data_IF_451425072926
#
_entry.id   IF_451425072926
#
_cell.length_a   1.000
_cell.length_b   1.000
_cell.length_c   1.000
_cell.angle_alpha   90.00
_cell.angle_beta   90.00
_cell.angle_gamma   90.00
#
_symmetry.space_group_name_H-M   'P 1'
#
loop_
_entity.id
_entity.type
_entity.pdbx_description
1 polymer ?
#
# COMPACT_ATOMS: atom_id res chain seq x y z
N UNK A 1 -1.69 -6.44 7.81
CA UNK A 1 -1.06 -5.14 8.08
C UNK A 1 -2.26 -4.47 8.78
N UNK A 2 -1.16 -4.27 10.16
CA UNK A 2 -1.85 -3.39 11.42
C UNK A 2 -2.33 -1.95 10.84
N UNK A 3 -3.13 -1.71 10.40
CA UNK A 3 -3.58 0.00 10.66
C UNK A 3 -2.39 1.03 11.10
N UNK A 4 -2.14 0.90 12.27
CA UNK A 4 -0.98 1.63 13.00
C UNK A 4 0.23 1.74 12.19
N UNK A 5 0.60 1.01 11.29
CA UNK A 5 1.79 1.11 10.41
C UNK A 5 1.79 1.93 9.48
N UNK A 6 0.53 1.87 8.34
CA UNK A 6 0.48 2.79 7.62
C UNK A 6 0.43 4.01 7.80
N UNK A 7 -0.27 4.27 8.76
CA UNK A 7 -0.71 5.71 9.54
C UNK A 7 0.86 6.38 9.82
N UNK A 8 2.00 5.28 10.44
CA UNK A 8 2.93 6.17 10.83
C UNK A 8 4.11 6.07 9.77
N UNK A 9 4.20 5.23 8.72
CA UNK A 9 4.60 5.63 7.61
C UNK A 9 4.23 6.60 7.10
N UNK A 10 3.07 7.39 6.83
CA UNK A 10 2.49 8.29 5.43
C UNK A 10 3.04 9.50 6.90
N UNK A 11 2.70 9.60 7.92
CA UNK A 11 3.45 10.30 8.80
C UNK A 11 4.89 10.93 9.02
N UNK A 12 5.61 9.80 8.64
CA UNK A 12 6.97 9.54 8.86
C UNK A 12 7.69 10.56 7.34
N UNK A 13 6.75 10.41 6.19
CA UNK A 13 6.97 10.35 4.75
C UNK A 13 6.64 12.48 5.18
N UNK A 14 5.69 12.00 5.26
CA UNK A 14 5.25 13.65 5.10
C UNK A 14 5.73 14.38 6.02
N UNK A 15 6.53 14.11 6.92
CA UNK A 15 7.30 14.93 8.01
C UNK A 15 8.98 15.20 7.27
N UNK A 16 9.56 14.33 6.48
CA UNK A 16 10.24 14.37 5.65
C UNK A 16 10.10 14.81 4.12
N UNK A 17 8.74 14.88 3.73
CA UNK A 17 8.72 16.21 2.58
C UNK A 17 8.91 17.36 2.70
N UNK A 18 7.64 17.71 4.12
CA UNK A 18 7.99 18.92 4.38
C UNK A 18 8.82 19.40 5.79
N UNK A 19 9.99 18.55 5.54
CA UNK A 19 11.41 19.02 6.21
C UNK A 19 10.76 19.47 7.75
N UNK A 20 10.13 18.87 8.45
CA UNK A 20 9.22 19.16 10.11
C UNK A 20 10.27 17.94 10.32
N UNK A 21 10.25 18.17 12.10
CA UNK A 21 11.06 17.86 13.06
C UNK A 21 10.19 16.75 13.74
N UNK A 22 10.30 15.80 14.94
CA UNK A 22 9.23 15.53 15.72
C UNK A 22 9.50 16.30 16.63
N UNK A 23 9.89 17.29 16.73
CA UNK A 23 9.60 18.63 17.92
C UNK A 23 8.40 19.29 17.39
N UNK A 24 8.83 19.84 16.09
CA UNK A 24 7.44 20.38 15.73
C UNK A 24 6.18 19.77 15.89
N UNK A 25 5.95 18.35 15.52
CA UNK A 25 5.14 17.26 15.24
C UNK A 25 4.59 17.32 17.01
N UNK A 26 5.52 17.83 17.88
CA UNK A 26 4.83 17.42 19.44
C UNK A 26 4.53 19.10 19.38
N UNK A 27 4.56 19.73 19.19
CA UNK A 27 4.71 21.25 19.23
C UNK A 27 3.01 21.32 19.02
N UNK A 28 2.51 20.82 17.61
CA UNK A 28 1.51 21.04 17.20
C UNK A 28 0.48 20.08 17.81
N UNK A 29 0.48 19.10 18.26
CA UNK A 29 0.07 17.91 18.76
C UNK A 29 -0.26 18.32 20.36
N UNK A 30 0.22 19.22 21.20
CA UNK A 30 0.67 19.75 22.37
C UNK A 30 1.12 18.49 23.13
N UNK A 31 2.11 17.58 22.74
CA UNK A 31 2.52 16.53 23.72
C UNK A 31 4.26 16.38 23.51
N UNK A 32 4.53 15.66 24.18
CA UNK A 32 5.87 15.43 24.80
C UNK A 32 6.63 14.95 23.18
N UNK A 33 7.84 15.38 22.84
CA UNK A 33 8.89 14.84 21.36
C UNK A 33 8.73 13.39 21.67
N UNK A 34 9.10 12.94 23.01
CA UNK A 34 9.21 11.17 23.50
C UNK A 34 7.93 10.41 23.06
N UNK A 35 6.43 10.98 23.73
CA UNK A 35 5.38 10.47 22.89
C UNK A 35 5.42 10.46 21.81
N UNK A 36 5.72 11.25 21.00
CA UNK A 36 5.72 11.26 19.25
C UNK A 36 6.51 10.41 19.21
N UNK A 37 8.00 9.93 19.75
CA UNK A 37 8.84 9.17 19.18
C UNK A 37 8.57 8.02 19.61
N UNK A 38 7.86 7.69 20.86
CA UNK A 38 6.87 6.05 20.54
C UNK A 38 5.80 5.78 19.48
N UNK A 39 5.27 6.65 19.44
CA UNK A 39 3.90 6.65 18.81
C UNK A 39 4.55 6.37 17.22
N UNK A 40 5.70 7.26 16.63
CA UNK A 40 5.88 6.59 15.10
C UNK A 40 7.16 5.57 15.32
N UNK A 41 7.87 5.14 16.30
CA UNK A 41 8.39 4.07 16.39
C UNK A 41 7.43 2.60 16.21
N UNK A 42 5.86 3.02 16.48
CA UNK A 42 5.12 1.23 16.42
C UNK A 42 5.30 0.74 17.99
N UNK A 43 5.76 1.39 18.88
CA UNK A 43 6.06 0.72 20.37
C UNK A 43 4.67 0.73 21.06
N UNK A 44 4.04 2.02 20.77
CA UNK A 44 2.68 2.11 21.24
C UNK A 44 1.79 2.44 19.91
N UNK A 45 0.82 2.04 20.34
CA UNK A 45 -0.77 1.90 19.29
C UNK A 45 -1.59 3.14 19.35
N UNK A 46 -1.16 3.76 18.16
CA UNK A 46 -1.52 5.46 18.11
C UNK A 46 -3.20 5.15 18.25
N UNK A 47 -3.71 6.30 19.32
CA UNK A 47 -5.64 6.08 19.56
C UNK A 47 -5.91 6.92 18.61
N UNK A 48 -7.22 6.91 17.91
CA UNK A 48 -8.13 7.11 16.97
C UNK A 48 -7.95 8.70 17.21
N UNK A 49 -8.16 9.29 18.64
CA UNK A 49 -8.36 10.97 18.58
C UNK A 49 -6.41 11.42 18.07
N UNK A 50 -5.55 10.39 18.27
CA UNK A 50 -4.05 10.81 17.58
C UNK A 50 -4.29 11.06 16.12
N UNK A 51 -5.28 9.98 15.46
CA UNK A 51 -4.71 9.81 13.56
C UNK A 51 -6.00 11.21 13.56
N UNK A 52 -7.23 11.75 14.10
CA UNK A 52 -7.76 12.80 13.85
C UNK A 52 -6.79 14.11 14.32
N UNK A 53 -6.14 14.18 15.34
CA UNK A 53 -5.11 15.46 15.06
C UNK A 53 -4.34 15.37 14.05
N UNK A 54 -3.68 14.28 14.07
CA UNK A 54 -2.39 14.20 12.94
C UNK A 54 -3.20 14.39 11.89
N UNK A 55 -3.71 14.08 11.47
CA UNK A 55 -4.86 14.37 9.51
C UNK A 55 -4.79 15.85 10.08
N UNK A 56 -5.75 16.73 10.67
CA UNK A 56 -5.63 17.87 11.17
C UNK A 56 -4.38 18.87 11.01
N UNK A 57 -3.20 18.50 12.00
CA UNK A 57 -2.02 19.00 11.19
C UNK A 57 -1.31 18.97 9.70
N UNK A 58 -1.94 17.62 9.05
CA UNK A 58 -1.31 17.63 7.99
C UNK A 58 -2.80 17.90 6.70
N UNK A 59 -3.81 18.84 7.12
CA UNK A 59 -4.47 19.30 6.30
C UNK A 59 -5.46 17.91 5.56
N UNK A 60 -5.28 17.07 6.17
CA UNK A 60 -5.69 15.61 4.96
C UNK A 60 -6.77 15.29 6.09
N UNK A 61 -7.95 14.61 5.23
CA UNK A 61 -9.33 13.32 5.82
C UNK A 61 -8.13 12.22 6.77
N UNK A 62 -8.74 12.08 7.79
CA UNK A 62 -9.13 10.92 8.74
C UNK A 62 -9.32 9.69 7.23
N UNK A 63 -9.91 9.85 6.68
CA UNK A 63 -9.97 8.45 5.61
C UNK A 63 -8.66 8.53 4.36
N UNK A 64 -8.13 10.01 4.46
CA UNK A 64 -7.02 9.82 3.62
C UNK A 64 -5.93 9.35 4.02
N UNK A 65 -5.49 9.49 5.67
CA UNK A 65 -4.46 9.08 6.47
C UNK A 65 -4.24 7.70 6.58
N UNK A 66 -5.91 7.16 6.76
CA UNK A 66 -5.88 5.71 6.39
C UNK A 66 -5.97 5.33 5.39
N UNK A 67 -6.05 5.73 4.42
CA UNK A 67 -6.73 5.29 3.14
C UNK A 67 -5.28 4.89 2.77
N UNK A 68 -4.90 3.42 2.51
CA UNK A 68 -3.67 2.66 1.67
C UNK A 68 -4.55 3.10 0.19
N UNK A 69 -3.56 3.84 -0.31
CA UNK A 69 -3.35 3.81 -1.82
C UNK A 69 -3.11 2.38 -2.09
N UNK A 70 -3.52 1.72 -2.54
CA UNK A 70 -2.99 0.34 -2.74
C UNK A 70 -2.17 1.02 -4.21
N UNK A 71 -0.74 0.49 -3.52
CA UNK A 71 0.50 0.59 -4.46
C UNK A 71 0.41 0.01 -5.49
N UNK A 72 0.14 0.99 -6.65
CA UNK A 72 -0.62 0.23 -7.78
C UNK A 72 0.32 -0.96 -7.95
N UNK A 73 -0.57 -1.78 -7.66
CA UNK A 73 0.68 -2.81 -8.38
C UNK A 73 0.70 -3.46 -9.23
N UNK A 74 1.86 -3.11 -9.73
CA UNK A 74 2.75 -3.74 -11.16
C UNK A 74 1.60 -5.15 -11.62
N UNK A 75 1.70 -4.88 -12.80
CA UNK A 75 0.61 -5.76 -13.23
C UNK A 75 1.01 -7.18 -12.79
N UNK A 76 0.33 -7.55 -12.31
CA UNK A 76 0.03 -9.19 -11.12
C UNK A 76 1.03 -10.11 -12.56
N UNK A 77 1.99 -10.17 -12.34
CA UNK A 77 2.85 -11.17 -12.84
C UNK A 77 2.73 -12.61 -12.62
N UNK A 78 1.88 -13.12 -13.95
CA UNK A 78 1.37 -14.86 -13.32
C UNK A 78 2.65 -15.46 -14.24
N UNK A 79 3.44 -16.19 -13.33
CA UNK A 79 4.17 -17.00 -13.88
C UNK A 79 3.62 -18.53 -14.26
N UNK A 80 3.66 -19.38 -14.97
CA UNK A 80 3.20 -20.78 -15.19
C UNK A 80 4.54 -21.83 -14.98
N UNK A 81 4.61 -22.24 -13.57
CA UNK A 81 5.80 -22.80 -12.99
C UNK A 81 6.39 -24.68 -13.60
N UNK A 82 7.22 -24.58 -14.25
CA UNK A 82 7.22 -26.32 -14.69
C UNK A 82 7.92 -26.10 -15.87
N UNK A 83 8.23 -27.22 -16.57
CA UNK A 83 8.79 -27.71 -18.02
C UNK A 83 7.48 -28.68 -19.10
N UNK A 84 7.61 -28.22 -20.19
CA UNK A 84 6.86 -29.73 -20.75
C UNK A 84 8.25 -30.23 -21.62
N UNK A 85 8.41 -31.63 -20.86
CA UNK A 85 9.87 -32.57 -20.64
C UNK A 85 9.63 -32.83 -22.80
N UNK A 86 8.07 -33.32 -23.16
CA UNK A 86 8.37 -34.19 -24.38
C UNK A 86 7.44 -33.18 -25.51
N UNK A 87 7.41 -33.32 -26.53
CA UNK A 87 6.96 -32.50 -27.77
C UNK A 87 5.25 -32.16 -27.99
N UNK A 88 4.63 -33.52 -27.46
CA UNK A 88 3.18 -33.72 -27.13
C UNK A 88 2.92 -32.56 -26.32
N UNK A 89 3.24 -32.69 -24.91
CA UNK A 89 2.94 -32.07 -23.78
C UNK A 89 3.21 -30.20 -24.03
N UNK A 90 4.53 -29.87 -24.70
CA UNK A 90 4.71 -28.54 -25.31
C UNK A 90 3.12 -27.69 -26.14
N UNK A 91 2.79 -28.69 -26.77
CA UNK A 91 1.85 -28.62 -28.29
C UNK A 91 0.55 -28.46 -27.50
N UNK A 92 0.15 -29.59 -26.69
CA UNK A 92 -0.96 -29.20 -25.60
C UNK A 92 -0.99 -27.67 -24.83
N UNK A 93 0.40 -27.98 -24.10
CA UNK A 93 0.62 -26.05 -23.64
C UNK A 93 0.04 -24.85 -24.61
N UNK A 94 0.57 -25.13 -25.66
CA UNK A 94 0.51 -23.71 -26.77
C UNK A 94 -0.69 -24.00 -26.75
N UNK A 95 -1.95 -24.97 -27.68
CA UNK A 95 -2.93 -24.94 -27.85
C UNK A 95 -3.78 -24.20 -26.55
N UNK A 96 -3.27 -25.04 -25.02
CA UNK A 96 -3.67 -24.01 -24.25
C UNK A 96 -4.18 -22.58 -24.03
N UNK A 97 -2.88 -22.07 -24.27
CA UNK A 97 -2.71 -20.46 -24.31
C UNK A 97 -2.99 -19.70 -25.47
N UNK A 98 -3.10 -20.48 -26.07
CA UNK A 98 -4.14 -19.71 -27.48
C UNK A 98 -5.40 -20.22 -27.28
N UNK A 99 -6.22 -21.03 -26.25
CA UNK A 99 -7.64 -20.92 -26.35
C UNK A 99 -7.53 -19.84 -25.44
N UNK A 100 -6.90 -19.61 -24.56
CA UNK A 100 -7.03 -18.32 -23.39
C UNK A 100 -7.14 -17.03 -23.72
N UNK A 101 -6.15 -17.02 -24.97
CA UNK A 101 -6.02 -15.45 -25.67
C UNK A 101 -7.61 -15.20 -26.33
N UNK A 102 -7.80 -16.16 -27.46
CA UNK A 102 -8.59 -16.53 -28.05
C UNK A 102 -10.13 -15.91 -27.06
N UNK A 103 -10.49 -16.51 -26.33
CA UNK A 103 -11.38 -16.45 -25.36
C UNK A 103 -11.74 -15.11 -25.08
N UNK A 104 -10.04 -14.26 -24.12
CA UNK A 104 -10.01 -12.71 -23.58
C UNK A 104 -10.14 -11.96 -25.12
N UNK A 105 -10.05 -12.26 -26.33
CA UNK A 105 -9.78 -11.22 -27.07
C UNK A 105 -11.62 -11.62 -27.90
N UNK A 106 -12.04 -12.05 -27.60
CA UNK A 106 -13.69 -12.29 -27.60
C UNK A 106 -14.20 -11.45 -26.98
N UNK A 107 -14.24 -11.77 -25.56
CA UNK A 107 -14.45 -11.14 -24.46
C UNK A 107 -14.53 -9.06 -24.44
N UNK A 108 -13.51 -8.86 -24.76
CA UNK A 108 -13.44 -7.58 -25.15
C UNK A 108 -14.02 -6.38 -26.11
N UNK A 109 -14.19 -7.91 -27.24
CA UNK A 109 -15.43 -6.92 -28.39
C UNK A 109 -16.73 -6.95 -28.20
N UNK A 110 -17.10 -7.43 -27.01
CA UNK A 110 -18.52 -7.77 -26.65
C UNK A 110 -18.94 -6.34 -25.69
N UNK A 111 -18.07 -5.72 -25.71
CA UNK A 111 -17.99 -4.40 -24.73
C UNK A 111 -17.79 -3.27 -25.46
#
# INVERSE_FOLDING_TARGET
MKTNEIVIGKVKDWLQQENKSYQWLADQLGISKALVGFMLSGERTLLPKRIEQIADVMGISTKDLLHYEELKQGPLTVQLRGNASNRRSKRELEALLFAIEDYVGLNEQVK
#
